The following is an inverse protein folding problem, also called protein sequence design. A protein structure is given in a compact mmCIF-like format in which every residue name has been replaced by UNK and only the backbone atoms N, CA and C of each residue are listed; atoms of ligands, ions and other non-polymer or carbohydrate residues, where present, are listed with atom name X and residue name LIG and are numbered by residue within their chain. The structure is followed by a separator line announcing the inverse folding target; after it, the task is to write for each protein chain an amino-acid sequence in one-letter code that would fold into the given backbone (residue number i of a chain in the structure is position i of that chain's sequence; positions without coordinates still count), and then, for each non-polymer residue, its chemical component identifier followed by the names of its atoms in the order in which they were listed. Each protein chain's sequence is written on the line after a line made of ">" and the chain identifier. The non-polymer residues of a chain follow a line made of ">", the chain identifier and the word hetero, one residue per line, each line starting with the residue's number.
data_IF_251702426406
#
_entry.id   IF_251702426406
#
_cell.length_a   1.000
_cell.length_b   1.000
_cell.length_c   1.000
_cell.angle_alpha   90.00
_cell.angle_beta   90.00
_cell.angle_gamma   90.00
#
_symmetry.space_group_name_H-M   'P 1'
#
loop_
_entity.id
_entity.type
_entity.pdbx_description
1 polymer ?
#
# COMPACT_ATOMS: atom_id res chain seq x y z
N UNK A 1 1.44 -0.41 -2.47
CA UNK A 1 0.85 -0.56 -0.70
C UNK A 1 -0.62 -0.76 -0.55
N UNK A 2 -1.19 0.57 -1.40
CA UNK A 2 -2.81 -0.08 -1.44
C UNK A 2 -3.32 -1.43 -2.37
N UNK A 3 -2.34 -1.47 -4.06
CA UNK A 3 -2.74 -2.61 -4.35
C UNK A 3 -2.37 -3.74 -3.56
N UNK A 4 -1.26 -3.73 -2.95
CA UNK A 4 -0.90 -4.88 -2.06
C UNK A 4 -2.10 -5.44 -1.21
N UNK A 5 -2.74 -3.74 -0.51
CA UNK A 5 -3.64 -4.33 0.36
C UNK A 5 -5.08 -4.76 0.09
N UNK A 6 -5.54 -4.38 -1.68
CA UNK A 6 -6.47 -4.53 -2.01
C UNK A 6 -6.70 -6.07 -2.24
N UNK A 7 -5.39 -6.82 -2.99
CA UNK A 7 -5.25 -8.37 -2.74
C UNK A 7 -5.21 -9.15 -1.87
N UNK A 8 -4.48 -8.92 -1.19
CA UNK A 8 -4.83 -9.60 0.54
C UNK A 8 -5.88 -9.58 0.94
N UNK A 9 -6.74 -8.48 0.95
CA UNK A 9 -8.08 -8.36 1.28
C UNK A 9 -9.13 -9.57 0.65
N UNK A 10 -8.97 -9.73 -0.75
CA UNK A 10 -9.38 -10.37 -1.55
C UNK A 10 -9.38 -12.10 -1.52
N UNK A 11 -8.12 -11.90 -1.38
CA UNK A 11 -7.42 -13.08 -0.73
C UNK A 11 -8.47 -13.31 0.82
N UNK A 12 -8.11 -12.90 1.61
CA UNK A 12 -8.79 -12.74 2.85
C UNK A 12 -9.92 -13.34 2.97
N UNK A 13 -10.93 -12.83 1.78
CA UNK A 13 -12.48 -13.29 2.00
C UNK A 13 -12.66 -13.73 0.97
N UNK A 14 -11.78 -14.26 0.22
CA UNK A 14 -12.01 -15.04 -1.11
C UNK A 14 -12.91 -14.36 -2.23
N UNK A 15 -13.55 -12.71 -2.01
CA UNK A 15 -14.13 -12.37 -3.14
C UNK A 15 -14.10 -10.78 -3.21
N UNK A 16 -14.42 -10.27 -4.04
CA UNK A 16 -14.16 -8.64 -4.14
C UNK A 16 -14.85 -7.75 -2.75
N UNK A 17 -13.61 -6.72 -2.57
CA UNK A 17 -14.08 -6.37 -0.55
C UNK A 17 -14.42 -4.88 -0.82
N UNK A 18 -15.57 -4.53 0.19
CA UNK A 18 -15.25 -3.28 0.10
C UNK A 18 -14.16 -2.45 0.96
N UNK A 19 -14.20 -0.82 1.06
CA UNK A 19 -13.86 0.55 0.94
C UNK A 19 -13.03 -0.14 2.16
N UNK A 20 -14.09 -0.51 3.32
CA UNK A 20 -13.41 -0.89 4.45
C UNK A 20 -12.87 -2.50 5.07
N UNK A 21 -12.89 -3.36 4.12
CA UNK A 21 -12.39 -4.65 4.09
C UNK A 21 -10.60 -4.08 3.97
N UNK A 22 -10.73 -3.39 3.09
CA UNK A 22 -9.34 -2.75 2.79
C UNK A 22 -8.86 -2.30 3.54
N UNK A 23 -9.40 -1.75 4.04
CA UNK A 23 -8.47 -0.33 5.27
C UNK A 23 -8.32 -1.70 6.70
N UNK A 24 -9.26 -2.34 7.08
CA UNK A 24 -9.31 -3.72 7.69
C UNK A 24 -7.64 -4.22 7.42
N UNK A 25 -7.68 -4.38 6.44
CA UNK A 25 -5.95 -5.25 5.88
C UNK A 25 -5.12 -4.50 6.32
N UNK A 26 -5.11 -3.32 5.48
CA UNK A 26 -4.23 -1.81 5.59
C UNK A 26 -3.91 -1.80 7.28
N UNK A 27 -4.50 -1.55 8.35
CA UNK A 27 -4.64 -1.48 9.22
C UNK A 27 -3.85 -2.60 10.24
N UNK A 28 -3.86 -4.05 9.72
CA UNK A 28 -3.16 -4.90 9.97
C UNK A 28 -1.86 -4.55 9.87
N UNK A 29 -1.28 -4.58 8.41
CA UNK A 29 -0.40 -4.21 7.81
C UNK A 29 0.52 -3.00 7.94
N UNK A 30 0.08 -1.82 7.83
CA UNK A 30 0.62 -0.92 7.41
C UNK A 30 -0.17 0.63 8.21
N UNK A 31 -0.60 0.79 9.66
CA UNK A 31 -1.64 1.54 10.16
C UNK A 31 -1.60 2.70 9.69
N UNK A 32 -0.46 3.02 8.99
CA UNK A 32 -0.68 5.00 9.08
C UNK A 32 -1.08 5.31 7.69
N UNK A 33 -1.17 3.90 6.65
CA UNK A 33 -1.77 4.06 5.72
C UNK A 33 -3.44 3.75 5.33
N UNK A 34 -4.29 4.16 6.29
CA UNK A 34 -5.33 3.61 6.39
C UNK A 34 -6.21 5.09 5.87
N UNK A 35 -6.03 5.92 6.29
CA UNK A 35 -6.34 6.94 5.78
C UNK A 35 -6.35 7.92 4.04
N UNK A 36 -5.53 7.10 3.46
CA UNK A 36 -5.62 7.06 2.30
C UNK A 36 -5.81 5.91 1.10
N UNK A 37 -6.58 4.87 1.70
CA UNK A 37 -6.91 3.71 0.88
C UNK A 37 -7.74 4.23 -0.42
N UNK A 38 -8.66 4.93 0.35
CA UNK A 38 -10.08 5.50 -0.72
C UNK A 38 -9.68 6.22 -1.80
N UNK A 39 -8.62 7.05 -1.49
CA UNK A 39 -7.91 8.07 -2.68
C UNK A 39 -7.36 7.21 -3.53
N UNK A 40 -6.31 6.05 -2.82
CA UNK A 40 -5.98 5.46 -4.03
C UNK A 40 -6.37 4.02 -4.66
N UNK A 41 -7.75 4.11 -4.18
CA UNK A 41 -8.60 2.38 -4.69
C UNK A 41 -9.28 3.50 -6.26
N UNK A 42 -9.48 4.76 -5.78
CA UNK A 42 -9.93 5.50 -7.02
C UNK A 42 -9.21 5.95 -7.80
N UNK A 43 -8.35 5.70 -7.80
CA UNK A 43 -6.51 6.24 -8.59
C UNK A 43 -6.35 5.13 -9.36
N UNK A 44 -6.30 3.98 -8.72
CA UNK A 44 -5.98 2.57 -9.05
C UNK A 44 -7.25 2.10 -10.63
N UNK A 45 -8.60 2.30 -10.23
CA UNK A 45 -9.57 2.38 -10.56
C UNK A 45 -9.69 2.86 -12.16
N UNK A 46 -9.53 4.51 -11.72
CA UNK A 46 -9.10 5.40 -13.02
C UNK A 46 -8.24 4.90 -13.84
N UNK A 47 -7.41 4.14 -13.69
CA UNK A 47 -6.08 2.94 -14.14
C UNK A 47 -6.03 2.49 -15.09
N UNK A 48 -7.29 1.66 -14.63
CA UNK A 48 -7.83 0.29 -15.38
C UNK A 48 -7.26 -1.05 -14.26
N UNK A 49 -6.81 -0.91 -13.11
CA UNK A 49 -5.96 -1.40 -12.62
C UNK A 49 -6.81 -2.56 -11.77
N UNK A 50 -8.10 -1.91 -10.86
CA UNK A 50 -8.80 -2.14 -10.35
C UNK A 50 -10.37 -2.40 -10.96
N UNK A 51 -11.18 -3.42 -10.71
CA UNK A 51 -12.54 -3.21 -11.03
C UNK A 51 -13.70 -2.19 -9.29
N UNK A 52 -14.27 -1.76 -10.00
CA UNK A 52 -15.39 -1.35 -8.90
C UNK A 52 -16.94 -1.39 -9.30
N UNK A 53 -17.73 -2.30 -8.62
CA UNK A 53 -18.77 -2.92 -8.78
C UNK A 53 -20.18 -2.23 -7.72
N UNK A 54 -21.22 -2.43 -8.11
CA UNK A 54 -22.05 -2.12 -6.40
C UNK A 54 -22.47 -3.44 -6.58
N UNK A 55 -22.00 -4.31 -4.98
CA UNK A 55 -22.80 -5.18 -4.47
C UNK A 55 -24.14 -4.81 -3.79
N UNK A 56 -25.28 -5.63 -4.46
CA UNK A 56 -26.26 -5.25 -3.66
C UNK A 56 -26.71 -6.08 -2.33
N UNK A 57 -25.93 -6.85 -2.20
CA UNK A 57 -25.77 -8.09 -0.98
C UNK A 57 -25.54 -7.18 0.40
N UNK A 58 -24.36 -6.50 -0.07
CA UNK A 58 -23.56 -5.87 0.93
C UNK A 58 -23.88 -4.19 0.87
N UNK A 59 -25.11 -3.84 0.22
CA UNK A 59 -25.56 -2.40 -0.18
C UNK A 59 -24.22 -1.51 -0.05
N UNK A 60 -22.57 -1.42 -0.87
CA UNK A 60 -21.66 -0.94 -0.87
C UNK A 60 -21.24 -1.31 -2.45
N UNK A 61 -20.14 -0.44 -2.90
CA UNK A 61 -19.14 -0.47 -3.58
C UNK A 61 -18.07 -1.53 -3.31
N UNK A 62 -17.69 -2.51 -4.02
CA UNK A 62 -16.33 -3.60 -4.10
C UNK A 62 -15.61 -3.54 -5.02
N UNK A 63 -14.44 -3.66 -4.52
CA UNK A 63 -13.36 -3.46 -5.49
C UNK A 63 -12.48 -4.97 -5.48
N UNK A 64 -12.34 -5.16 -6.81
CA UNK A 64 -11.16 -5.92 -7.23
C UNK A 64 -10.52 -6.19 -8.21
N UNK A 65 -9.30 -6.06 -8.09
CA UNK A 65 -7.95 -6.68 -9.22
C UNK A 65 -8.73 -7.29 -10.30
N UNK A 66 -7.89 -6.22 -11.11
CA UNK A 66 -8.70 -6.65 -12.57
C UNK A 66 -7.73 -7.83 -13.26
N UNK A 67 -6.34 -7.63 -12.95
CA UNK A 67 -5.82 -8.31 -13.29
C UNK A 67 -4.70 -9.07 -12.31
N UNK A 68 -4.70 -10.64 -12.14
CA UNK A 68 -3.80 -10.83 -11.28
C UNK A 68 -2.01 -11.34 -11.42
N UNK A 69 -1.82 -9.82 -11.48
CA UNK A 69 -0.10 -9.45 -11.69
C UNK A 69 0.41 -9.72 -10.43
N UNK A 70 1.70 -9.54 -10.20
CA UNK A 70 2.43 -9.54 -9.31
C UNK A 70 2.79 -8.02 -9.03
N UNK A 71 3.19 -7.54 -7.63
CA UNK A 71 3.62 -6.08 -7.47
C UNK A 71 4.72 -5.73 -8.60
N UNK A 72 5.74 -6.35 -8.65
CA UNK A 72 6.62 -6.14 -9.14
C UNK A 72 6.37 -5.92 -11.19
N UNK A 73 5.16 -6.92 -11.49
CA UNK A 73 4.68 -6.58 -13.14
C UNK A 73 3.67 -5.32 -13.03
N UNK A 74 3.73 -4.91 -11.85
CA UNK A 74 2.54 -3.85 -11.63
C UNK A 74 3.43 -2.04 -11.91
N UNK A 75 5.42 -2.57 -11.51
CA UNK A 75 5.91 -1.54 -11.61
C UNK A 75 6.41 -1.79 -12.73
N UNK A 76 6.28 -2.89 -13.19
CA UNK A 76 6.88 -2.85 -14.56
C UNK A 76 6.06 -1.88 -15.99
N UNK A 77 5.04 -2.24 -15.78
CA UNK A 77 3.81 -1.93 -16.63
C UNK A 77 3.18 -0.62 -16.60
N UNK A 78 3.46 0.00 -14.94
CA UNK A 78 2.91 0.84 -14.21
C UNK A 78 3.81 1.32 -13.62
N UNK A 79 4.72 2.17 -14.43
CA UNK A 79 6.32 2.76 -13.37
C UNK A 79 5.79 4.06 -13.00
N UNK A 80 4.81 4.79 -13.72
CA UNK A 80 4.21 6.19 -12.59
C UNK A 80 3.58 5.50 -11.16
N UNK A 81 2.98 5.10 -11.32
CA UNK A 81 2.26 4.26 -9.94
C UNK A 81 3.70 4.07 -8.65
N UNK A 82 5.06 3.71 -8.78
CA UNK A 82 5.69 3.93 -8.20
C UNK A 82 6.15 5.05 -8.02
N UNK A 83 6.47 6.07 -9.06
CA UNK A 83 7.11 7.61 -8.87
C UNK A 83 6.24 8.28 -7.94
N UNK A 84 4.81 8.46 -8.28
CA UNK A 84 4.30 8.95 -7.05
C UNK A 84 4.30 8.20 -5.63
N UNK A 85 5.00 7.30 -5.49
CA UNK A 85 5.25 6.61 -3.80
C UNK A 85 5.88 7.16 -3.10
N UNK A 86 5.83 8.14 -2.64
CA UNK A 86 6.84 9.03 -1.53
C UNK A 86 7.45 8.28 -1.07
N UNK A 87 6.85 7.45 -0.10
CA UNK A 87 7.47 6.27 1.15
C UNK A 87 8.40 5.87 0.44
N UNK A 88 7.77 4.69 -0.65
CA UNK A 88 8.58 3.79 -1.47
C UNK A 88 10.11 4.71 -1.64
N UNK A 89 9.80 5.64 -2.46
CA UNK A 89 11.26 6.67 -2.71
C UNK A 89 12.08 6.80 -1.47
N UNK A 90 11.43 7.19 -0.17
CA UNK A 90 12.12 7.93 0.89
C UNK A 90 13.01 6.20 1.86
N UNK A 91 12.61 5.37 1.34
CA UNK A 91 12.71 3.82 2.08
C UNK A 91 14.06 3.63 1.22
N UNK A 92 14.01 3.65 0.16
CA UNK A 92 14.78 3.02 -1.15
C UNK A 92 15.94 3.88 -1.33
N UNK A 93 15.75 5.34 -1.48
CA UNK A 93 16.95 6.29 -1.26
C UNK A 93 17.63 5.98 -0.31
N UNK A 94 16.95 5.86 1.04
CA UNK A 94 17.53 6.16 2.20
C UNK A 94 18.84 4.90 2.76
N UNK A 95 17.84 3.61 1.95
CA UNK A 95 19.11 2.31 2.03
C UNK A 95 20.50 2.42 1.18
N UNK A 96 20.12 2.88 -0.24
CA UNK A 96 21.20 2.61 -1.01
C UNK A 96 20.96 1.52 -2.31
N UNK A 97 19.76 0.67 -2.30
CA UNK A 97 19.50 -0.19 -2.46
C UNK A 97 18.33 -0.68 -3.12
N UNK A 98 18.11 -1.49 -4.61
CA UNK A 98 16.69 -1.88 -4.11
C UNK A 98 15.98 -2.58 -3.64
N UNK A 99 14.79 -2.27 -2.91
CA UNK A 99 13.92 -2.87 -2.09
C UNK A 99 12.70 -3.25 -2.70
N UNK A 100 11.82 -4.22 -2.09
CA UNK A 100 10.91 -4.74 -2.88
C UNK A 100 9.85 -4.36 -1.91
N UNK A 101 8.74 -4.20 -2.39
CA UNK A 101 7.11 -3.25 -2.15
C UNK A 101 6.98 -3.95 -0.47
N UNK A 102 6.92 -5.04 -0.02
CA UNK A 102 7.10 -5.81 1.02
C UNK A 102 8.07 -5.80 1.88
N UNK A 103 9.36 -5.37 1.58
CA UNK A 103 10.25 -4.89 2.62
C UNK A 103 9.94 -3.62 3.07
N UNK A 104 9.53 -2.51 1.94
CA UNK A 104 9.11 -1.19 2.18
C UNK A 104 8.41 -1.00 3.47
N UNK A 105 6.95 -1.86 2.72
CA UNK A 105 6.01 -1.72 3.79
C UNK A 105 6.36 -2.49 5.43
N UNK A 106 6.76 -3.31 5.54
CA UNK A 106 8.16 -4.06 6.86
C UNK A 106 8.88 -2.91 7.84
N UNK A 107 9.44 -2.30 6.71
CA UNK A 107 10.38 -1.02 7.46
C UNK A 107 9.53 0.26 7.73
N UNK A 108 8.79 0.39 7.20
CA UNK A 108 7.78 1.52 7.49
C UNK A 108 6.82 1.02 8.72
N UNK A 109 6.15 -0.45 8.81
CA UNK A 109 5.76 -0.68 10.27
C UNK A 109 6.59 -0.68 11.31
N UNK A 110 7.97 -0.93 10.77
CA UNK A 110 9.17 -1.09 11.99
C UNK A 110 9.33 0.61 12.72
N UNK A 111 8.93 1.52 11.65
CA UNK A 111 9.99 2.99 12.01
C UNK A 111 8.16 3.25 12.35
N UNK A 112 7.07 3.24 12.18
CA UNK A 112 5.74 3.90 12.78
C UNK A 112 5.50 3.07 14.17
N UNK A 113 6.35 2.20 14.03
CA UNK A 113 6.05 1.18 15.37
C UNK A 113 4.92 1.00 15.78
N UNK A 114 4.01 0.44 14.19
CA UNK A 114 2.28 -0.28 13.83
C UNK A 114 1.39 1.66 14.82
N UNK A 115 2.29 2.59 14.75
CA UNK A 115 1.08 3.37 14.67
C UNK A 115 0.48 4.04 13.68
N UNK A 116 -0.89 4.22 13.45
CA UNK A 116 -1.65 4.82 12.52
C UNK A 116 -1.19 6.73 12.47
N UNK A 117 -0.54 6.86 13.68
CA UNK A 117 0.22 8.39 13.31
C UNK A 117 1.00 8.23 12.23
N UNK A 118 0.54 8.96 10.83
CA UNK A 118 1.26 9.08 9.54
C UNK A 118 2.65 10.09 9.89
N UNK A 119 3.76 9.38 9.61
CA UNK A 119 5.32 9.84 9.99
C UNK A 119 5.91 10.60 8.45
N UNK A 120 6.47 12.06 8.48
CA UNK A 120 6.80 12.73 7.08
C UNK A 120 7.88 11.62 6.84
N UNK A 121 8.10 12.46 4.97
CA UNK A 121 8.94 11.52 4.57
C UNK A 121 10.63 11.63 5.62
N UNK A 122 10.70 12.97 5.89
CA UNK A 122 11.95 13.46 6.62
C UNK A 122 12.02 12.49 7.70
N UNK A 123 10.91 12.22 8.35
CA UNK A 123 11.01 11.68 9.72
C UNK A 123 11.19 10.45 9.64
N UNK A 124 10.70 9.72 8.47
CA UNK A 124 11.00 8.37 7.55
C UNK A 124 12.54 7.79 7.52
N UNK A 125 13.24 8.98 6.48
CA UNK A 125 14.56 9.51 6.25
C UNK A 125 15.60 9.30 7.56
N UNK A 126 15.03 10.45 8.51
CA UNK A 126 16.06 10.19 9.65
C UNK A 126 16.26 9.13 10.57
N UNK A 127 14.90 8.30 10.62
CA UNK A 127 14.70 7.11 11.17
C UNK A 127 15.50 5.90 10.43
N UNK A 128 15.77 6.27 9.28
CA UNK A 128 16.63 4.94 8.87
C UNK A 128 17.87 5.57 8.88
N UNK A 129 18.37 6.39 8.88
CA UNK A 129 19.89 7.10 9.17
C UNK A 129 20.37 6.44 10.68
N UNK A 130 19.24 6.77 11.49
CA UNK A 130 19.85 6.76 12.79
C UNK A 130 19.94 5.29 13.14
N UNK A 131 19.15 4.78 12.67
CA UNK A 131 19.28 2.52 12.63
C UNK A 131 20.46 2.31 11.84
N UNK A 132 20.69 2.92 10.94
CA UNK A 132 21.98 2.62 10.03
C UNK A 132 23.52 2.68 10.84
N UNK A 133 23.42 3.93 11.91
CA UNK A 133 24.37 4.41 12.37
C UNK A 133 24.86 3.66 13.75
N UNK A 134 23.56 2.89 14.33
CA UNK A 134 23.47 2.21 15.60
C UNK A 134 23.86 0.50 15.33
N UNK A 135 24.27 -0.03 13.84
CA UNK A 135 24.85 -0.68 13.42
C UNK A 135 26.34 -0.82 13.19
#
# INVERSE_FOLDING_TARGET
>A
MVYTFLKRAVEKYGRPVTTSEVEDVAREILPMCVDHVVHHLVELHAKGLIEKKWDGERGAFVWSPRMECTVEELVEKYPELYMDSLYYHAVREALGRPVSIEEVMEILYRISGGSSKRLSVAEVKRRLKEKREMR
#
